data_IF_339172424757
#
_entry.id   IF_339172424757
#
_cell.length_a   1.000
_cell.length_b   1.000
_cell.length_c   1.000
_cell.angle_alpha   90.00
_cell.angle_beta   90.00
_cell.angle_gamma   90.00
#
_symmetry.space_group_name_H-M   'P 1'
#
loop_
_entity.id
_entity.type
_entity.pdbx_description
1 polymer ?
#
# COMPACT_ATOMS: atom_id res chain seq x y z
N UNK A 1 -23.04 -18.90 -0.18
CA UNK A 1 -21.70 -18.67 0.20
C UNK A 1 -21.74 -17.33 0.60
N UNK A 2 -20.71 -16.84 1.36
CA UNK A 2 -20.44 -15.69 2.50
C UNK A 2 -19.55 -15.44 1.57
N UNK A 3 -19.69 -13.81 1.00
CA UNK A 3 -18.27 -13.27 0.48
C UNK A 3 -17.23 -13.74 1.03
N UNK A 4 -15.95 -13.84 0.37
CA UNK A 4 -15.08 -13.87 1.20
C UNK A 4 -14.23 -12.58 0.62
N UNK A 5 -14.04 -11.87 1.48
CA UNK A 5 -13.10 -10.44 1.22
C UNK A 5 -11.62 -10.61 1.84
N UNK A 6 -11.03 -9.44 1.24
CA UNK A 6 -9.93 -9.00 1.25
C UNK A 6 -9.50 -8.07 2.11
N UNK A 7 -9.08 -8.05 3.13
CA UNK A 7 -8.38 -6.40 3.66
C UNK A 7 -7.31 -5.87 2.64
N UNK A 8 -7.05 -5.12 1.42
CA UNK A 8 -6.27 -4.87 1.05
C UNK A 8 -5.21 -3.89 1.63
N UNK A 9 -5.35 -3.12 2.37
CA UNK A 9 -4.58 -1.83 3.50
C UNK A 9 -5.28 -1.76 4.65
N UNK A 10 -4.38 -2.56 5.49
CA UNK A 10 -4.71 -2.05 6.86
C UNK A 10 -3.32 -2.07 7.71
N UNK A 11 -3.24 -0.96 8.90
CA UNK A 11 -2.34 -1.27 10.04
C UNK A 11 -2.55 -1.68 11.41
N UNK A 12 -2.43 -3.48 11.51
CA UNK A 12 -2.60 -3.90 12.77
C UNK A 12 -1.71 -3.70 13.94
N UNK A 13 -0.25 -3.57 13.21
CA UNK A 13 0.62 -3.00 14.12
C UNK A 13 0.29 -1.29 14.87
N UNK A 14 -0.12 -1.00 14.55
CA UNK A 14 -0.83 0.90 14.81
C UNK A 14 -0.50 0.32 16.61
N UNK A 15 -0.19 1.34 17.39
CA UNK A 15 -0.43 1.44 18.65
C UNK A 15 -1.69 1.79 19.39
N UNK A 16 -2.29 2.34 18.66
CA UNK A 16 -3.60 2.70 18.84
C UNK A 16 -4.95 1.76 18.91
N UNK A 17 -4.55 0.35 18.47
CA UNK A 17 -5.09 -0.56 18.49
C UNK A 17 -4.29 -1.49 18.12
N UNK A 18 -3.10 -1.99 18.83
CA UNK A 18 -2.29 -3.19 19.00
C UNK A 18 -2.61 -4.19 20.05
N UNK A 19 -3.02 -3.70 21.02
CA UNK A 19 -3.43 -4.46 22.32
C UNK A 19 -5.04 -5.29 22.01
N UNK A 20 -5.54 -4.87 20.74
CA UNK A 20 -6.75 -5.60 20.27
C UNK A 20 -6.53 -6.15 18.50
N UNK A 21 -5.94 -6.41 18.30
CA UNK A 21 -5.65 -6.71 17.19
C UNK A 21 -5.74 -8.26 16.76
N UNK A 22 -5.75 -9.33 17.77
CA UNK A 22 -6.05 -10.11 17.65
C UNK A 22 -7.37 -10.98 18.01
N UNK A 23 -8.09 -10.01 18.48
CA UNK A 23 -9.82 -9.94 18.26
C UNK A 23 -9.92 -9.68 17.13
N UNK A 24 -9.54 -8.64 16.91
CA UNK A 24 -10.11 -7.81 15.71
C UNK A 24 -9.62 -8.68 14.49
N UNK A 25 -8.70 -9.06 14.22
CA UNK A 25 -8.54 -10.38 13.13
C UNK A 25 -9.03 -11.69 13.39
N UNK A 26 -10.18 -12.18 14.45
CA UNK A 26 -10.95 -13.10 14.85
C UNK A 26 -12.08 -12.55 14.30
N UNK A 27 -12.54 -11.51 14.91
CA UNK A 27 -13.87 -10.86 14.74
C UNK A 27 -14.07 -10.73 12.54
N UNK A 28 -13.15 -10.36 11.95
CA UNK A 28 -13.15 -10.07 11.15
C UNK A 28 -13.00 -11.32 10.07
N UNK A 29 -12.30 -12.55 10.42
CA UNK A 29 -12.61 -14.00 10.20
C UNK A 29 -13.88 -14.39 9.97
N UNK A 30 -14.55 -14.32 11.10
CA UNK A 30 -16.06 -14.14 11.82
C UNK A 30 -17.02 -13.68 10.26
N UNK A 31 -17.03 -12.58 10.10
CA UNK A 31 -17.53 -12.13 9.36
C UNK A 31 -17.34 -12.21 7.68
N UNK A 32 -16.10 -12.70 7.34
CA UNK A 32 -16.09 -13.39 6.25
C UNK A 32 -14.53 -12.59 5.32
N UNK A 33 -14.02 -11.88 6.16
CA UNK A 33 -12.87 -11.39 5.79
C UNK A 33 -11.81 -12.65 5.63
N UNK A 34 -10.50 -12.90 5.31
CA UNK A 34 -10.25 -14.38 4.94
C UNK A 34 -8.30 -13.63 5.01
N UNK A 35 -8.20 -12.62 4.49
CA UNK A 35 -6.94 -11.85 4.49
C UNK A 35 -6.84 -10.82 5.08
N UNK A 36 -5.61 -10.07 4.99
CA UNK A 36 -5.20 -8.68 5.56
C UNK A 36 -3.91 -8.46 4.63
N UNK A 37 -3.64 -7.28 4.13
CA UNK A 37 -2.25 -7.04 3.51
C UNK A 37 -2.13 -6.23 4.89
N UNK A 38 -0.75 -6.17 5.77
CA UNK A 38 -0.68 -5.53 7.43
C UNK A 38 0.27 -4.67 6.48
N UNK A 39 0.59 -3.06 6.32
CA UNK A 39 1.65 -2.37 5.93
C UNK A 39 2.23 -1.65 6.99
N UNK A 40 3.18 -2.46 7.08
CA UNK A 40 4.65 -1.80 7.58
C UNK A 40 4.83 0.04 7.13
N UNK A 41 5.35 0.88 8.22
CA UNK A 41 5.30 2.27 7.73
C UNK A 41 6.70 2.80 7.42
N UNK A 42 7.93 1.66 8.38
CA UNK A 42 8.70 2.04 8.87
C UNK A 42 9.64 1.46 9.25
N UNK A 43 11.42 1.42 9.30
CA UNK A 43 12.32 0.07 9.98
C UNK A 43 11.68 -0.12 11.31
N UNK A 44 10.84 0.95 12.29
CA UNK A 44 10.72 0.65 13.58
C UNK A 44 9.34 -0.29 13.92
N UNK A 45 8.75 -0.40 12.67
CA UNK A 45 7.48 -1.55 12.80
C UNK A 45 7.69 -2.86 12.31
N UNK A 46 8.52 -2.92 10.82
CA UNK A 46 8.75 -4.12 10.23
C UNK A 46 8.76 -5.23 10.70
N UNK A 47 9.37 -5.53 12.22
CA UNK A 47 9.65 -6.48 12.84
C UNK A 47 8.48 -7.23 13.56
N UNK A 48 7.26 -6.11 14.02
CA UNK A 48 6.38 -6.17 14.29
C UNK A 48 5.29 -6.74 13.29
N UNK A 49 5.32 -6.31 12.15
CA UNK A 49 4.47 -6.73 10.85
C UNK A 49 4.63 -8.10 10.57
N UNK A 50 6.26 -8.42 10.60
CA UNK A 50 6.80 -9.78 10.53
C UNK A 50 6.16 -10.84 11.40
N UNK A 51 6.03 -10.66 12.46
CA UNK A 51 5.68 -11.39 13.77
C UNK A 51 4.35 -11.71 13.66
N UNK A 52 3.22 -10.87 13.04
CA UNK A 52 1.88 -11.15 12.87
C UNK A 52 1.91 -11.95 11.66
N UNK A 53 2.91 -12.06 10.73
CA UNK A 53 2.54 -12.80 9.71
C UNK A 53 2.87 -14.13 9.76
N UNK A 54 3.74 -14.30 10.84
CA UNK A 54 4.12 -15.29 11.44
C UNK A 54 3.05 -15.95 12.24
N UNK A 55 2.73 -15.14 13.37
CA UNK A 55 1.39 -15.91 13.63
C UNK A 55 -0.11 -16.04 13.29
N UNK A 56 -0.45 -15.37 12.47
CA UNK A 56 -1.43 -14.91 11.88
C UNK A 56 -1.44 -15.67 9.85
N UNK A 57 -2.13 -16.68 10.15
CA UNK A 57 -1.86 -17.53 8.19
C UNK A 57 -3.19 -16.36 7.33
N UNK A 58 -3.49 -15.87 8.19
CA UNK A 58 -4.88 -14.41 7.45
C UNK A 58 -3.83 -13.31 6.73
N UNK A 59 -2.82 -13.21 7.69
CA UNK A 59 -2.04 -11.48 7.73
C UNK A 59 -0.59 -12.22 6.41
N UNK A 60 -0.64 -11.13 5.63
CA UNK A 60 0.17 -10.65 4.61
C UNK A 60 0.87 -9.24 4.73
N UNK A 61 2.16 -9.61 5.17
CA UNK A 61 2.87 -8.67 6.00
C UNK A 61 3.56 -7.94 4.75
N UNK A 62 3.39 -6.55 4.72
CA UNK A 62 3.98 -5.90 3.68
C UNK A 62 5.20 -4.97 4.66
N UNK A 63 6.39 -4.91 3.97
CA UNK A 63 7.66 -3.81 4.23
C UNK A 63 7.78 -2.73 3.44
N UNK A 64 7.81 -1.39 4.19
CA UNK A 64 7.84 0.11 3.36
C UNK A 64 8.05 1.13 4.15
N UNK A 65 9.10 2.00 3.59
CA UNK A 65 9.12 3.00 4.24
C UNK A 65 8.49 4.25 3.27
N UNK A 66 7.61 4.58 4.37
CA UNK A 66 6.30 5.43 3.87
C UNK A 66 6.72 6.78 4.23
N UNK A 67 6.38 7.84 3.26
CA UNK A 67 7.06 9.01 2.85
C UNK A 67 7.11 10.32 3.75
N UNK A 68 6.29 9.68 5.19
CA UNK A 68 6.45 10.49 6.37
C UNK A 68 7.47 9.91 7.39
N UNK A 69 7.97 9.10 7.06
CA UNK A 69 9.04 8.39 7.65
C UNK A 69 10.13 8.30 7.79
N UNK A 70 10.61 8.78 6.00
CA UNK A 70 11.49 8.72 5.28
C UNK A 70 13.21 9.36 6.09
N UNK A 71 12.85 10.50 7.14
CA UNK A 71 13.56 11.41 7.83
C UNK A 71 14.24 10.68 8.99
N UNK A 72 13.13 9.90 9.37
CA UNK A 72 13.68 8.68 10.47
C UNK A 72 14.54 7.87 9.55
N UNK A 73 15.01 7.59 9.08
CA UNK A 73 15.54 6.02 8.50
C UNK A 73 16.79 6.08 8.53
N UNK A 74 17.69 5.32 8.97
CA UNK A 74 18.99 5.22 9.05
C UNK A 74 19.61 4.16 7.71
N UNK A 75 20.58 5.17 7.56
CA UNK A 75 21.68 4.97 6.52
C UNK A 75 21.63 3.38 5.91
N UNK A 76 21.37 2.46 6.42
CA UNK A 76 21.33 1.12 6.24
C UNK A 76 19.95 0.81 5.78
N UNK A 77 18.76 1.64 5.90
CA UNK A 77 17.20 1.26 5.47
C UNK A 77 17.22 0.29 4.35
N UNK A 78 17.61 0.60 3.84
CA UNK A 78 17.83 -0.24 2.07
C UNK A 78 18.07 -1.09 2.27
N UNK A 79 19.26 -1.58 2.93
CA UNK A 79 19.99 -3.26 3.00
C UNK A 79 18.94 -4.00 4.38
N UNK A 80 18.53 -3.32 5.18
CA UNK A 80 17.61 -3.86 6.20
C UNK A 80 16.28 -4.44 5.58
N UNK A 81 16.16 -3.39 4.55
CA UNK A 81 14.68 -3.89 3.65
C UNK A 81 15.11 -5.07 2.65
N UNK A 82 16.04 -5.30 2.24
CA UNK A 82 16.16 -6.38 1.46
C UNK A 82 16.30 -7.42 2.22
N UNK A 83 16.94 -7.15 3.67
CA UNK A 83 16.78 -8.53 4.58
C UNK A 83 15.89 -8.82 4.64
N UNK A 84 14.64 -8.09 5.35
CA UNK A 84 13.39 -8.28 5.33
C UNK A 84 12.25 -9.35 4.67
N UNK A 85 12.83 -9.09 3.25
CA UNK A 85 11.97 -9.64 2.06
C UNK A 85 12.53 -11.09 2.40
N UNK A 86 14.13 -11.27 1.86
CA UNK A 86 14.81 -12.83 2.15
C UNK A 86 14.42 -13.63 3.29
N UNK A 87 14.01 -12.93 4.22
CA UNK A 87 13.63 -13.86 5.60
C UNK A 87 11.67 -13.80 5.62
N UNK A 88 11.41 -13.18 4.91
CA UNK A 88 10.19 -13.42 4.81
C UNK A 88 9.55 -13.43 3.22
N UNK A 89 9.50 -14.44 2.68
CA UNK A 89 9.27 -15.05 1.24
C UNK A 89 8.18 -14.78 0.64
N UNK A 90 7.01 -14.68 1.66
CA UNK A 90 5.50 -13.96 1.42
C UNK A 90 5.22 -12.54 1.24
N UNK A 91 6.10 -11.85 1.86
CA UNK A 91 5.75 -10.39 2.18
C UNK A 91 5.51 -9.57 0.74
N UNK A 92 5.20 -8.79 1.05
CA UNK A 92 4.42 -7.73 -0.60
C UNK A 92 5.65 -6.55 0.15
N UNK A 93 5.78 -5.71 -1.07
CA UNK A 93 5.99 -4.22 -0.72
C UNK A 93 4.78 -3.10 -0.30
N UNK A 94 5.77 -1.94 0.74
CA UNK A 94 4.47 -1.42 1.32
C UNK A 94 4.36 -1.40 3.12
N UNK A 95 3.93 -0.03 3.06
CA UNK A 95 3.35 1.20 2.74
C UNK A 95 4.47 1.80 2.39
N UNK A 96 4.55 2.55 0.31
CA UNK A 96 5.14 3.48 0.22
C UNK A 96 4.70 4.21 -0.94
N UNK A 97 5.40 5.77 -1.14
CA UNK A 97 4.78 6.83 -1.97
C UNK A 97 5.13 8.06 -1.68
N UNK A 98 4.19 8.74 -2.23
CA UNK A 98 4.54 10.17 -2.52
C UNK A 98 3.06 10.94 -1.65
N UNK A 99 3.46 11.71 -1.17
CA UNK A 99 2.67 12.80 -0.41
C UNK A 99 2.81 14.01 0.02
N UNK A 100 2.16 15.01 -0.91
CA UNK A 100 2.19 16.37 -0.88
C UNK A 100 1.21 17.37 -0.12
N UNK A 101 0.28 16.16 0.94
CA UNK A 101 -0.66 16.29 1.60
C UNK A 101 0.17 17.43 2.98
N UNK A 102 -0.73 17.40 4.07
CA UNK A 102 -0.55 18.08 5.52
C UNK A 102 0.65 17.19 6.14
N UNK A 103 0.92 16.56 5.97
CA UNK A 103 2.14 15.43 6.68
C UNK A 103 3.02 15.99 5.57
N UNK A 104 3.20 15.28 4.46
CA UNK A 104 4.08 14.58 3.65
C UNK A 104 4.65 16.29 3.05
N UNK A 105 3.83 17.16 3.00
CA UNK A 105 4.98 18.53 2.74
C UNK A 105 6.02 18.98 3.66
N UNK A 106 6.00 18.65 4.86
CA UNK A 106 6.90 18.71 6.13
C UNK A 106 8.65 18.16 5.01
N UNK A 107 8.46 17.40 4.37
CA UNK A 107 9.89 16.19 4.24
C UNK A 107 10.16 17.08 2.63
N UNK A 108 11.50 16.50 2.05
CA UNK A 108 11.99 17.08 0.89
C UNK A 108 10.82 15.80 -0.25
N UNK A 109 10.61 16.97 -1.30
CA UNK A 109 9.67 16.16 -2.28
C UNK A 109 10.35 15.27 -3.37
N UNK A 110 12.03 15.49 -3.17
CA UNK A 110 12.88 14.66 -4.14
C UNK A 110 13.42 13.42 -2.96
N UNK A 111 13.43 13.66 -2.01
CA UNK A 111 14.09 12.25 -1.14
C UNK A 111 12.97 11.51 -0.97
N UNK A 112 11.41 11.73 -1.09
CA UNK A 112 10.16 11.16 -1.31
C UNK A 112 10.67 10.26 -2.40
N UNK A 113 10.66 10.88 -3.25
CA UNK A 113 10.78 10.46 -5.06
C UNK A 113 12.12 9.65 -5.13
N UNK A 114 13.22 9.84 -4.53
CA UNK A 114 14.12 8.92 -4.31
C UNK A 114 14.11 8.01 -3.98
N UNK A 115 13.57 7.58 -2.82
CA UNK A 115 13.14 6.62 -1.77
C UNK A 115 11.96 5.71 -2.20
N UNK A 116 11.27 6.32 -2.74
CA UNK A 116 9.81 5.45 -3.34
C UNK A 116 10.42 5.19 -4.63
N UNK A 117 10.90 5.61 -5.67
CA UNK A 117 11.84 4.49 -6.94
C UNK A 117 12.42 3.52 -6.35
N UNK A 118 13.48 3.94 -5.37
CA UNK A 118 14.35 2.89 -5.06
C UNK A 118 13.48 1.43 -4.54
N UNK A 119 12.52 1.59 -3.89
CA UNK A 119 11.37 0.44 -3.48
C UNK A 119 10.64 0.07 -4.22
N UNK A 120 10.44 1.07 -5.26
CA UNK A 120 9.95 0.16 -6.78
C UNK A 120 10.45 -0.94 -8.11
N UNK A 121 12.02 -0.01 -7.42
CA UNK A 121 12.75 -1.33 -8.16
C UNK A 121 12.66 -2.20 -7.73
N UNK A 122 13.16 -2.27 -6.49
CA UNK A 122 13.07 -3.44 -5.27
C UNK A 122 12.27 -4.40 -5.68
N UNK A 123 10.90 -4.02 -5.52
CA UNK A 123 9.90 -4.30 -5.59
C UNK A 123 9.45 -5.22 -7.03
N UNK A 124 10.58 -4.37 -8.02
CA UNK A 124 10.20 -5.32 -9.53
C UNK A 124 11.68 -6.31 -9.78
N UNK A 125 12.46 -6.06 -8.47
CA UNK A 125 13.31 -7.65 -8.73
C UNK A 125 13.17 -8.41 -7.97
N UNK A 126 12.24 -8.42 -7.17
CA UNK A 126 11.83 -9.47 -6.08
C UNK A 126 10.37 -10.01 -6.74
N UNK A 127 10.10 -9.70 -8.34
CA UNK A 127 8.37 -9.90 -8.44
C UNK A 127 7.17 -10.07 -7.74
N UNK A 128 7.51 -8.62 -6.86
CA UNK A 128 6.23 -8.52 -6.07
C UNK A 128 5.01 -7.16 -5.74
N UNK A 129 3.99 -7.72 -5.51
CA UNK A 129 2.45 -6.44 -5.58
C UNK A 129 3.29 -5.16 -4.46
N UNK A 130 3.27 -4.04 -4.86
CA UNK A 130 3.29 -3.15 -3.92
C UNK A 130 2.07 -2.40 -3.26
N UNK A 131 1.92 -2.07 -2.06
CA UNK A 131 0.74 -1.24 -1.98
C UNK A 131 1.30 0.58 -1.70
N UNK A 132 0.72 1.58 -2.62
CA UNK A 132 1.43 2.90 -2.63
C UNK A 132 0.45 3.71 -2.46
N UNK A 133 1.07 4.45 -1.75
CA UNK A 133 0.20 6.19 -1.15
C UNK A 133 0.54 7.03 -2.23
N UNK A 134 -0.53 7.93 -2.62
CA UNK A 134 -0.68 8.92 -2.93
C UNK A 134 -1.31 9.99 -2.53
N UNK A 135 -1.00 11.00 -2.44
CA UNK A 135 -1.80 12.36 -1.86
C UNK A 135 -0.99 13.19 -2.53
N UNK A 136 -2.15 14.20 -3.44
CA UNK A 136 -1.83 15.43 -4.32
C UNK A 136 -0.39 15.13 -5.26
N UNK A 137 -0.14 13.89 -5.52
CA UNK A 137 0.97 13.58 -6.76
C UNK A 137 0.97 12.54 -7.56
N UNK A 138 -0.75 12.39 -8.15
CA UNK A 138 -0.80 11.70 -9.11
C UNK A 138 -0.16 11.79 -9.98
N UNK A 139 0.22 12.96 -10.46
CA UNK A 139 1.01 12.79 -12.00
C UNK A 139 2.23 12.18 -11.74
N UNK A 140 3.10 12.67 -10.42
CA UNK A 140 4.31 12.25 -10.30
C UNK A 140 4.10 11.12 -9.90
N UNK A 141 3.80 10.42 -9.49
CA UNK A 141 3.26 8.99 -9.55
C UNK A 141 2.84 8.10 -10.72
N UNK A 142 2.38 8.59 -11.62
CA UNK A 142 2.17 8.29 -13.06
C UNK A 142 3.43 8.57 -13.69
N UNK A 143 4.08 9.49 -14.20
CA UNK A 143 5.19 9.77 -14.50
C UNK A 143 6.21 8.20 -13.84
N UNK A 144 6.46 8.61 -12.53
CA UNK A 144 7.53 7.42 -11.86
C UNK A 144 7.37 5.77 -12.02
N UNK A 145 5.84 5.56 -12.80
CA UNK A 145 5.62 4.15 -12.64
C UNK A 145 5.82 3.95 -14.48
N UNK A 146 5.43 5.08 -15.31
CA UNK A 146 5.53 4.68 -16.83
C UNK A 146 7.10 4.67 -16.52
N UNK A 147 8.04 5.17 -15.83
CA UNK A 147 9.63 4.84 -16.37
C UNK A 147 10.18 3.66 -15.77
N UNK A 148 9.31 3.35 -14.62
CA UNK A 148 9.87 2.25 -13.67
C UNK A 148 9.76 0.85 -14.12
N UNK A 149 8.26 1.12 -14.46
CA UNK A 149 7.53 -0.20 -15.01
C UNK A 149 7.71 -0.76 -16.02
N UNK A 150 6.97 -2.10 -16.38
CA UNK A 150 5.92 -2.97 -16.11
C UNK A 150 6.06 -3.13 -14.68
N UNK A 151 5.09 -3.30 -13.75
CA UNK A 151 4.85 -4.05 -12.51
C UNK A 151 3.74 -5.46 -12.57
N UNK A 152 4.49 -6.65 -13.38
CA UNK A 152 3.59 -7.93 -13.37
C UNK A 152 2.61 -8.12 -12.50
N UNK A 153 3.39 -8.00 -10.78
CA UNK A 153 3.03 -8.46 -9.94
C UNK A 153 1.51 -7.35 -9.13
N UNK A 154 1.60 -6.26 -10.17
CA UNK A 154 0.48 -5.38 -9.49
C UNK A 154 0.72 -4.53 -8.80
N UNK A 155 -0.08 -3.35 -8.57
CA UNK A 155 0.36 -2.18 -7.83
C UNK A 155 -0.74 -1.60 -7.40
N UNK A 156 -1.38 -1.82 -5.80
CA UNK A 156 -2.30 -1.55 -5.37
C UNK A 156 -2.31 -0.10 -5.17
N UNK A 157 -3.38 0.84 -5.60
CA UNK A 157 -2.59 2.86 -5.06
C UNK A 157 -4.30 2.56 -3.96
N UNK A 158 -3.54 2.44 -2.83
CA UNK A 158 -4.49 2.10 -1.71
C UNK A 158 -5.29 3.53 -1.43
N UNK A 159 -6.35 3.78 -1.05
CA UNK A 159 -7.45 4.47 -1.07
C UNK A 159 -7.22 5.44 -1.89
N UNK A 160 -7.50 5.14 -3.43
CA UNK A 160 -7.69 5.95 -4.33
C UNK A 160 -8.30 7.15 -4.48
N UNK A 161 -7.59 8.64 -4.32
CA UNK A 161 -8.46 9.66 -4.66
C UNK A 161 -8.10 10.48 -5.79
N UNK A 162 -7.70 10.09 -6.52
CA UNK A 162 -7.43 10.69 -7.87
C UNK A 162 -8.93 10.69 -8.95
N UNK A 163 -8.50 11.66 -10.13
CA UNK A 163 -9.36 11.92 -11.00
C UNK A 163 -9.75 10.31 -11.64
N UNK A 164 -11.23 10.00 -11.93
CA UNK A 164 -10.96 8.86 -13.00
C UNK A 164 -10.47 8.76 -14.21
N UNK A 165 -10.26 10.01 -14.72
CA UNK A 165 -9.55 10.04 -15.81
C UNK A 165 -7.74 9.29 -16.20
N UNK A 166 -7.39 9.09 -14.71
CA UNK A 166 -5.80 8.74 -14.32
C UNK A 166 -5.91 7.39 -14.50
N UNK A 167 -7.60 6.67 -14.31
CA UNK A 167 -7.96 5.54 -13.90
C UNK A 167 -7.09 4.58 -14.74
N UNK A 168 -7.41 4.49 -16.08
CA UNK A 168 -7.05 3.67 -17.14
C UNK A 168 -5.68 3.99 -17.24
N UNK A 169 -4.90 4.98 -17.54
CA UNK A 169 -3.65 5.56 -17.25
C UNK A 169 -2.83 4.25 -16.63
N UNK A 170 -3.27 4.49 -14.98
CA UNK A 170 -2.75 3.44 -14.10
C UNK A 170 -2.82 1.80 -14.35
N UNK A 171 -3.97 1.73 -14.93
CA UNK A 171 -4.44 0.45 -14.79
C UNK A 171 -3.91 -0.42 -16.23
N UNK A 172 -3.23 0.25 -17.29
CA UNK A 172 -2.63 -0.07 -18.29
C UNK A 172 -0.63 -0.52 -17.93
N UNK A 173 -0.36 0.33 -16.80
CA UNK A 173 0.78 -0.09 -15.94
C UNK A 173 0.77 -0.98 -14.61
N UNK A 174 -0.54 -1.79 -14.90
CA UNK A 174 -1.02 -2.79 -13.79
C UNK A 174 -1.25 -2.36 -12.33
N UNK A 175 -1.89 -1.43 -12.21
CA UNK A 175 -2.22 -0.83 -10.98
C UNK A 175 -3.56 -1.50 -10.76
N UNK A 176 -4.35 -1.82 -9.68
CA UNK A 176 -5.80 -1.72 -8.70
C UNK A 176 -5.56 -0.71 -7.86
N UNK A 177 -7.17 -0.71 -7.97
CA UNK A 177 -7.23 0.15 -6.80
C UNK A 177 -8.08 -0.11 -5.37
N UNK A 178 -7.90 0.28 -4.28
CA UNK A 178 -8.38 0.33 -3.02
C UNK A 178 -9.35 2.00 -2.70
N UNK A 179 -10.44 1.38 -2.32
CA UNK A 179 -11.38 2.40 -1.65
C UNK A 179 -11.52 2.19 -0.29
N UNK A 180 -11.14 3.15 0.43
CA UNK A 180 -11.41 3.38 1.96
C UNK A 180 -12.95 3.72 2.41
N UNK A 181 -13.41 3.65 3.38
CA UNK A 181 -14.58 4.09 3.82
C UNK A 181 -14.74 5.73 4.16
N UNK A 182 -13.61 6.37 3.48
CA UNK A 182 -13.40 7.89 3.12
C UNK A 182 -14.23 8.18 2.04
N UNK A 183 -13.82 7.24 1.01
CA UNK A 183 -14.98 6.98 0.01
C UNK A 183 -16.68 7.93 0.15
N UNK A 184 -17.21 7.51 1.30
CA UNK A 184 -18.61 7.81 1.70
C UNK A 184 -18.62 9.21 2.22
N UNK A 185 -17.51 9.97 2.57
CA UNK A 185 -17.87 11.33 2.86
C UNK A 185 -17.33 12.23 1.64
N UNK A 186 -17.08 11.45 0.27
CA UNK A 186 -16.83 12.28 -0.81
C UNK A 186 -18.29 12.74 -1.87
N UNK A 187 -18.37 13.49 -2.65
CA UNK A 187 -19.26 14.29 -3.46
C UNK A 187 -19.46 12.57 -4.62
N UNK A 188 -21.05 12.51 -4.18
CA UNK A 188 -21.72 11.20 -4.94
C UNK A 188 -20.97 11.10 -6.26
N UNK A 189 -20.98 12.35 -7.30
CA UNK A 189 -20.73 12.33 -8.72
C UNK A 189 -19.03 12.10 -8.70
N UNK A 190 -18.52 12.48 -7.87
CA UNK A 190 -16.96 11.94 -8.07
C UNK A 190 -16.61 10.78 -7.64
N UNK A 191 -17.15 9.81 -6.64
CA UNK A 191 -17.51 8.69 -6.12
C UNK A 191 -18.00 7.46 -7.25
N UNK A 192 -18.99 7.75 -7.71
CA UNK A 192 -19.54 7.15 -8.80
C UNK A 192 -18.84 7.16 -10.20
N UNK A 193 -18.42 8.23 -10.58
CA UNK A 193 -17.41 8.17 -11.98
C UNK A 193 -15.97 7.26 -11.49
N UNK A 194 -15.64 7.40 -10.67
CA UNK A 194 -14.21 6.77 -10.30
C UNK A 194 -14.48 5.21 -10.15
N UNK A 195 -15.72 4.94 -9.14
CA UNK A 195 -15.96 3.45 -9.35
C UNK A 195 -15.98 2.91 -10.75
N UNK A 196 -16.93 3.56 -11.72
CA UNK A 196 -17.43 3.14 -12.89
C UNK A 196 -16.17 2.39 -13.84
N UNK A 197 -15.06 3.76 -13.70
CA UNK A 197 -14.16 3.45 -14.76
C UNK A 197 -13.29 1.98 -14.34
N UNK A 198 -12.93 2.53 -13.17
CA UNK A 198 -12.47 0.81 -12.20
C UNK A 198 -13.00 -0.59 -12.93
N UNK A 199 -14.54 -0.36 -12.21
CA UNK A 199 -15.01 -1.49 -12.93
C UNK A 199 -15.14 -2.19 -14.37
N UNK A 200 -14.78 -1.07 -14.77
CA UNK A 200 -14.84 -1.36 -16.94
C UNK A 200 -13.85 -2.31 -17.05
N UNK A 201 -12.56 -2.13 -16.14
CA UNK A 201 -11.17 -2.99 -16.04
C UNK A 201 -10.91 -4.32 -15.47
N UNK A 202 -11.93 -4.60 -14.49
CA UNK A 202 -11.85 -5.43 -13.52
C UNK A 202 -10.67 -5.36 -12.36
N UNK A 203 -10.33 -3.99 -11.72
CA UNK A 203 -9.16 -3.80 -10.92
C UNK A 203 -9.19 -3.13 -9.63
N UNK A 204 -10.56 -3.29 -9.20
CA UNK A 204 -10.95 -3.36 -7.97
C UNK A 204 -10.76 -4.53 -7.43
N UNK A 205 -10.00 -3.62 -6.03
CA UNK A 205 -9.35 -5.04 -4.66
C UNK A 205 -10.51 -4.81 -3.51
#
# INVERSE_FOLDING_TARGET
>A
MTMKLFDAHCHLQDPRILNKTPQLIATALDTGVVRFAVNGVSEKDWNLVKEMGESHQSVIPCFGLHPWFIEERTPNWFNTLKEFFQITPSAAVGEVGLDKGSHGKKIDFNDQVEVFQRQLELAKELNRPVSVHCVRAFGDLLEIMKSTGPFPAGVILHSFLGSAEMVPEFANLGAYFSFSGFLMSMKKEKATKMLKADFAGNRCT
#
